data_IF_957233636065
#
_entry.id   IF_957233636065
#
_cell.length_a   1.000
_cell.length_b   1.000
_cell.length_c   1.000
_cell.angle_alpha   90.00
_cell.angle_beta   90.00
_cell.angle_gamma   90.00
#
_symmetry.space_group_name_H-M   'P 1'
#
loop_
_entity.id
_entity.type
_entity.pdbx_description
1 polymer ?
#
# COMPACT_ATOMS: atom_id res chain seq x y z
N UNK A 1 -21.33 -40.30 0.14
CA UNK A 1 -20.10 -39.23 1.17
C UNK A 1 -19.72 -38.30 0.24
N UNK A 2 -20.02 -37.03 -0.32
CA UNK A 2 -19.93 -35.50 -0.82
C UNK A 2 -18.72 -35.40 -0.52
N UNK A 3 -17.80 -34.91 -1.22
CA UNK A 3 -16.55 -34.20 -1.07
C UNK A 3 -16.83 -32.96 -1.45
N UNK A 4 -16.84 -32.32 -0.03
CA UNK A 4 -16.84 -30.91 -0.58
C UNK A 4 -15.80 -30.28 -0.91
N UNK A 5 -15.33 -29.61 -2.48
CA UNK A 5 -14.49 -29.19 -3.23
C UNK A 5 -14.70 -27.76 -2.67
N UNK A 6 -13.73 -27.24 -1.88
CA UNK A 6 -13.41 -25.71 -1.55
C UNK A 6 -13.82 -24.80 -3.01
N UNK A 7 -13.67 -23.79 -3.22
CA UNK A 7 -13.61 -22.94 -4.67
C UNK A 7 -12.11 -22.16 -3.76
N UNK A 8 -11.37 -22.57 -4.50
CA UNK A 8 -9.68 -21.91 -4.90
C UNK A 8 -10.01 -20.65 -6.08
N UNK A 9 -10.39 -19.71 -5.40
CA UNK A 9 -9.88 -18.55 -6.35
C UNK A 9 -9.05 -18.34 -6.21
N UNK A 10 -8.47 -18.21 -7.61
CA UNK A 10 -6.45 -18.14 -7.53
C UNK A 10 -6.41 -16.61 -8.14
N UNK A 11 -6.63 -15.44 -7.37
CA UNK A 11 -6.69 -14.44 -6.93
C UNK A 11 -5.13 -13.90 -7.62
N UNK A 12 -4.73 -14.07 -8.45
CA UNK A 12 -2.90 -13.52 -9.13
C UNK A 12 -3.03 -11.85 -8.84
N UNK A 13 -2.35 -11.69 -7.80
CA UNK A 13 -1.54 -10.56 -7.42
C UNK A 13 -0.33 -9.97 -8.22
N UNK A 14 -1.17 -9.57 -9.65
CA UNK A 14 0.39 -9.16 -10.74
C UNK A 14 0.97 -8.01 -10.65
N UNK A 15 2.42 -8.51 -10.39
CA UNK A 15 3.88 -7.70 -10.87
C UNK A 15 3.84 -7.82 -12.01
N UNK A 16 4.15 -7.41 -12.97
CA UNK A 16 4.10 -7.65 -14.68
C UNK A 16 5.53 -8.13 -14.47
N UNK A 17 5.49 -9.44 -14.59
CA UNK A 17 6.67 -10.73 -14.66
C UNK A 17 6.14 -11.84 -14.66
N UNK A 18 6.07 -13.02 -15.53
CA UNK A 18 5.84 -14.14 -15.17
C UNK A 18 6.46 -15.55 -13.97
N UNK A 19 6.26 -15.18 -12.74
CA UNK A 19 6.82 -15.60 -11.89
C UNK A 19 6.15 -17.44 -12.06
N UNK A 20 6.65 -18.49 -12.09
CA UNK A 20 5.78 -19.94 -11.76
C UNK A 20 6.93 -20.01 -10.38
N UNK A 21 5.90 -19.98 -9.40
CA UNK A 21 6.85 -20.42 -8.21
C UNK A 21 5.13 -21.20 -7.62
N UNK A 22 5.98 -22.22 -7.42
CA UNK A 22 5.06 -24.00 -6.29
C UNK A 22 4.21 -23.22 -5.29
N UNK A 23 3.08 -23.08 -4.62
CA UNK A 23 2.51 -22.66 -3.53
C UNK A 23 3.01 -23.40 -2.28
N UNK A 24 3.82 -22.63 -1.44
CA UNK A 24 4.33 -22.96 -0.16
C UNK A 24 3.10 -23.07 0.68
N UNK A 25 2.80 -24.35 1.42
CA UNK A 25 1.78 -24.33 2.55
C UNK A 25 2.16 -23.54 3.20
N UNK A 26 1.31 -21.88 3.77
CA UNK A 26 1.64 -20.72 4.29
C UNK A 26 0.37 -21.94 5.37
N UNK A 27 1.03 -21.93 6.46
CA UNK A 27 0.34 -22.02 7.81
C UNK A 27 -0.82 -21.19 8.29
N UNK A 28 -1.91 -21.00 7.56
CA UNK A 28 -3.15 -19.82 8.07
C UNK A 28 -3.41 -20.88 9.00
N UNK A 29 -3.10 -19.77 10.22
CA UNK A 29 -4.37 -19.80 11.31
C UNK A 29 -5.31 -19.74 11.06
N UNK A 30 -6.57 -20.23 11.33
CA UNK A 30 -8.27 -20.02 11.50
C UNK A 30 -8.71 -18.93 12.17
N UNK A 31 -8.21 -17.88 12.05
CA UNK A 31 -9.39 -16.57 12.89
C UNK A 31 -10.68 -16.37 12.01
N UNK A 32 -11.75 -16.65 12.60
CA UNK A 32 -12.96 -16.28 12.42
C UNK A 32 -13.84 -15.45 13.24
N UNK A 33 -14.22 -14.62 12.86
CA UNK A 33 -14.92 -13.66 13.49
C UNK A 33 -16.50 -13.63 13.38
N UNK A 34 -16.83 -13.69 14.46
CA UNK A 34 -18.54 -13.31 14.19
C UNK A 34 -19.06 -11.97 13.99
N UNK A 35 -19.85 -11.30 13.13
CA UNK A 35 -20.03 -9.96 12.56
C UNK A 35 -21.53 -9.64 12.79
N UNK A 36 -22.10 -10.49 13.70
CA UNK A 36 -23.69 -10.54 13.93
C UNK A 36 -24.40 -11.01 12.62
N UNK A 37 -26.15 -11.33 12.95
CA UNK A 37 -27.09 -11.69 12.18
C UNK A 37 -26.44 -12.97 11.47
N UNK A 38 -25.62 -14.01 11.76
CA UNK A 38 -25.48 -15.08 11.11
C UNK A 38 -24.27 -14.92 10.12
N UNK A 39 -23.42 -13.57 10.05
CA UNK A 39 -22.44 -13.72 9.09
C UNK A 39 -20.98 -13.64 10.05
N UNK A 40 -19.80 -13.66 9.06
CA UNK A 40 -18.79 -13.91 9.98
C UNK A 40 -17.90 -13.68 8.73
N UNK A 41 -16.47 -13.19 9.53
CA UNK A 41 -15.24 -12.67 8.48
C UNK A 41 -14.25 -14.06 8.88
N UNK A 42 -14.09 -14.50 7.88
CA UNK A 42 -12.65 -15.62 7.70
C UNK A 42 -11.43 -14.45 7.07
N UNK A 43 -10.16 -14.33 8.76
CA UNK A 43 -9.11 -13.46 8.46
C UNK A 43 -7.75 -14.72 7.53
N UNK A 44 -7.08 -14.47 6.65
CA UNK A 44 -6.63 -15.15 6.57
C UNK A 44 -5.55 -13.78 6.31
N UNK A 45 -3.47 -14.14 6.46
CA UNK A 45 -2.32 -13.07 6.18
C UNK A 45 -1.72 -14.24 5.51
N UNK A 46 -0.94 -13.31 4.27
CA UNK A 46 0.26 -13.69 3.66
C UNK A 46 1.33 -12.86 4.05
N UNK A 47 2.49 -13.43 4.19
CA UNK A 47 3.57 -12.48 4.29
C UNK A 47 4.99 -13.04 2.95
N UNK A 48 5.47 -11.98 2.30
CA UNK A 48 6.15 -12.37 1.36
C UNK A 48 6.92 -11.71 1.04
N UNK A 49 8.88 -11.67 0.87
CA UNK A 49 9.70 -10.56 0.90
C UNK A 49 10.35 -10.67 -0.40
N UNK A 50 11.18 -10.18 -0.87
CA UNK A 50 11.88 -9.98 -1.78
C UNK A 50 13.35 -8.93 -1.34
N UNK A 51 13.77 -9.81 -1.61
CA UNK A 51 15.60 -8.83 -0.96
C UNK A 51 15.97 -7.48 -2.40
N UNK A 52 15.80 -8.64 -3.18
CA UNK A 52 16.13 -7.71 -4.49
C UNK A 52 15.23 -6.39 -4.95
N UNK A 53 14.09 -6.55 -4.48
CA UNK A 53 13.14 -5.45 -4.15
C UNK A 53 13.50 -4.48 -3.46
N UNK A 54 13.85 -5.20 -2.05
CA UNK A 54 13.81 -4.52 -0.91
C UNK A 54 12.43 -4.07 -0.67
N UNK A 55 11.48 -5.24 -0.98
CA UNK A 55 9.86 -5.14 -0.64
C UNK A 55 9.74 -6.23 0.63
N UNK A 56 8.56 -5.90 1.81
CA UNK A 56 7.68 -6.68 2.25
C UNK A 56 6.24 -6.03 2.23
N UNK A 57 5.67 -7.55 1.16
CA UNK A 57 4.15 -7.48 1.18
C UNK A 57 3.36 -8.32 2.38
N UNK A 58 2.46 -7.61 3.35
CA UNK A 58 2.24 -8.33 4.00
C UNK A 58 0.71 -7.98 3.64
N UNK A 59 -0.33 -8.89 4.24
CA UNK A 59 -1.46 -8.61 2.96
C UNK A 59 -2.24 -9.06 4.07
N UNK A 60 -3.66 -8.78 4.28
CA UNK A 60 -4.58 -9.46 4.82
C UNK A 60 -5.90 -9.70 3.76
N UNK A 61 -6.45 -10.94 3.93
CA UNK A 61 -7.81 -11.23 3.46
C UNK A 61 -8.83 -11.52 4.25
N UNK A 62 -9.40 -10.64 4.34
CA UNK A 62 -10.58 -10.79 4.81
C UNK A 62 -11.68 -11.34 4.49
N UNK A 63 -12.37 -12.21 4.47
CA UNK A 63 -13.14 -13.16 3.81
C UNK A 63 -15.02 -13.06 4.40
N UNK A 64 -15.55 -11.83 3.50
CA UNK A 64 -17.13 -11.77 4.31
C UNK A 64 -18.26 -12.94 4.21
N UNK A 65 -18.50 -13.38 5.10
CA UNK A 65 -19.35 -14.05 4.60
C UNK A 65 -20.90 -13.95 5.39
N UNK A 66 -21.83 -13.49 4.19
CA UNK A 66 -23.11 -13.02 4.74
C UNK A 66 -24.08 -13.70 3.49
N UNK A 67 -25.00 -14.25 4.53
CA UNK A 67 -25.87 -14.97 3.64
C UNK A 67 -27.18 -13.77 3.57
N UNK A 68 -27.30 -12.44 3.94
CA UNK A 68 -27.89 -11.38 3.48
C UNK A 68 -27.11 -10.71 2.20
N UNK A 69 -26.31 -11.27 1.85
CA UNK A 69 -25.07 -10.51 0.78
C UNK A 69 -25.38 -11.39 -0.27
N UNK A 70 -25.47 -10.99 -1.82
CA UNK A 70 -25.74 -12.22 -2.57
C UNK A 70 -24.68 -12.16 -3.37
N UNK A 71 -23.62 -11.50 -3.33
CA UNK A 71 -21.88 -11.86 -3.40
C UNK A 71 -20.99 -12.26 -2.66
N UNK A 72 -20.04 -12.78 -3.24
CA UNK A 72 -18.91 -12.70 -1.88
C UNK A 72 -17.98 -11.97 -2.40
N UNK A 73 -17.85 -11.14 -0.68
CA UNK A 73 -16.98 -10.22 -0.70
C UNK A 73 -15.47 -10.43 0.08
N UNK A 74 -14.23 -9.58 -0.81
CA UNK A 74 -13.14 -9.90 0.07
C UNK A 74 -12.55 -8.49 0.30
N UNK A 75 -12.35 -7.96 1.49
CA UNK A 75 -11.45 -6.69 2.01
C UNK A 75 -10.23 -7.55 2.26
N UNK A 76 -9.31 -6.78 1.28
CA UNK A 76 -7.76 -7.00 1.04
C UNK A 76 -7.18 -5.43 1.74
N UNK A 77 -6.58 -5.68 2.57
CA UNK A 77 -5.81 -4.76 3.70
C UNK A 77 -4.04 -4.72 2.91
N UNK A 78 -3.36 -4.08 2.82
CA UNK A 78 -1.92 -4.10 1.79
C UNK A 78 -1.13 -3.13 2.39
N UNK A 79 -0.44 -4.17 3.16
CA UNK A 79 0.55 -3.76 4.41
C UNK A 79 2.02 -4.29 4.25
N UNK A 80 3.00 -3.48 4.47
CA UNK A 80 4.45 -4.40 4.42
C UNK A 80 5.40 -2.86 4.96
N UNK A 81 6.46 -3.18 3.68
CA UNK A 81 7.57 -2.25 3.48
C UNK A 81 8.21 -2.03 2.26
N UNK A 82 8.26 -1.12 1.58
CA UNK A 82 9.13 -0.69 0.75
C UNK A 82 10.43 0.55 1.31
N UNK A 83 11.75 -0.38 0.88
CA UNK A 83 13.11 0.25 1.35
C UNK A 83 12.95 1.42 0.33
N UNK A 84 13.50 2.73 0.24
CA UNK A 84 13.83 3.77 -0.26
C UNK A 84 14.59 3.43 -1.15
N UNK A 85 15.42 2.45 -1.28
CA UNK A 85 16.36 2.32 -1.89
C UNK A 85 17.41 3.86 -2.23
N UNK A 86 17.68 4.83 -1.45
CA UNK A 86 18.23 5.51 -1.76
C UNK A 86 19.87 5.41 -1.34
N UNK A 87 20.70 5.45 -2.60
CA UNK A 87 22.12 5.82 -2.83
C UNK A 87 22.78 6.66 -3.21
N UNK A 88 23.92 6.69 -2.70
CA UNK A 88 24.81 7.77 -3.10
C UNK A 88 25.69 7.83 -4.05
N UNK A 89 26.50 8.15 -5.40
CA UNK A 89 27.53 7.32 -6.01
C UNK A 89 28.29 8.76 -6.51
N UNK A 90 29.56 8.01 -7.20
CA UNK A 90 30.10 9.06 -8.43
C UNK A 90 29.18 8.98 -9.46
N UNK A 91 28.80 10.35 -10.42
CA UNK A 91 28.00 10.41 -11.52
C UNK A 91 29.27 9.67 -12.23
N UNK A 92 29.15 8.92 -12.89
CA UNK A 92 29.89 7.89 -13.93
C UNK A 92 31.77 8.36 -13.47
N UNK A 93 31.40 8.13 -12.10
CA UNK A 93 32.89 7.91 -11.69
C UNK A 93 33.56 9.11 -11.72
N UNK A 94 33.39 10.44 -11.78
CA UNK A 94 34.08 11.70 -12.14
C UNK A 94 34.59 12.59 -10.84
N UNK A 95 35.17 13.04 -10.97
CA UNK A 95 35.68 13.69 -9.51
C UNK A 95 34.65 14.63 -8.70
N UNK A 96 34.09 15.28 -9.27
CA UNK A 96 33.22 16.27 -8.86
C UNK A 96 31.77 16.36 -9.42
N UNK A 97 31.41 15.36 -9.64
CA UNK A 97 29.66 14.95 -9.75
C UNK A 97 29.41 13.89 -9.29
N UNK A 98 28.61 14.52 -7.96
CA UNK A 98 28.03 13.50 -7.39
C UNK A 98 26.60 13.16 -7.71
N UNK A 99 26.14 12.17 -7.49
CA UNK A 99 24.89 11.27 -7.61
C UNK A 99 23.60 11.02 -6.51
N UNK A 100 22.41 11.66 -6.45
CA UNK A 100 21.88 10.73 -5.19
C UNK A 100 20.74 9.87 -6.18
N UNK A 101 20.31 8.42 -6.02
CA UNK A 101 19.37 8.02 -6.62
C UNK A 101 18.29 7.95 -4.96
N UNK A 102 17.42 8.33 -5.46
CA UNK A 102 16.21 8.68 -4.47
C UNK A 102 14.60 7.95 -4.70
N UNK A 103 13.82 7.59 -4.07
CA UNK A 103 12.43 7.41 -4.16
C UNK A 103 11.18 8.66 -4.76
N UNK A 104 11.57 9.10 -6.00
CA UNK A 104 10.00 9.69 -5.94
C UNK A 104 9.17 9.78 -5.75
N UNK A 105 8.58 8.49 -6.32
CA UNK A 105 7.31 7.86 -6.03
C UNK A 105 7.38 6.50 -5.35
N UNK A 106 6.49 6.55 -4.67
CA UNK A 106 6.07 4.39 -4.44
C UNK A 106 5.20 4.42 -4.80
N UNK A 107 5.08 3.06 -5.24
CA UNK A 107 3.57 2.52 -5.94
C UNK A 107 2.98 1.49 -5.47
N UNK A 108 1.86 1.38 -5.08
CA UNK A 108 0.72 0.58 -4.40
C UNK A 108 -0.46 -0.16 -5.78
N UNK A 109 -0.14 -1.28 -5.94
CA UNK A 109 -1.44 -1.82 -7.09
C UNK A 109 -2.20 -2.58 -6.92
N UNK A 110 -3.03 -3.02 -7.31
CA UNK A 110 -3.65 -4.40 -7.14
C UNK A 110 -4.57 -4.72 -8.44
N UNK A 111 -4.26 -5.43 -9.24
CA UNK A 111 -5.22 -5.96 -10.31
C UNK A 111 -6.08 -7.53 -9.92
N UNK A 112 -6.86 -7.69 -10.99
CA UNK A 112 -7.26 -9.09 -11.28
C UNK A 112 -7.97 -9.40 -12.39
N UNK A 113 -7.80 -10.28 -13.20
CA UNK A 113 -7.92 -10.72 -14.38
C UNK A 113 -9.36 -11.36 -14.93
N UNK A 114 -10.05 -11.86 -13.53
CA UNK A 114 -11.12 -12.82 -13.24
C UNK A 114 -11.98 -11.84 -14.11
N UNK A 115 -12.75 -12.35 -14.96
CA UNK A 115 -13.98 -11.91 -15.11
C UNK A 115 -15.14 -11.59 -13.93
N UNK A 116 -15.55 -12.69 -13.17
CA UNK A 116 -16.24 -12.78 -11.72
C UNK A 116 -16.00 -11.79 -10.51
N UNK A 117 -14.69 -10.90 -11.34
CA UNK A 117 -14.52 -10.71 -9.83
C UNK A 117 -14.32 -8.78 -10.54
N UNK A 118 -15.14 -7.88 -9.18
CA UNK A 118 -15.32 -6.66 -9.58
C UNK A 118 -14.85 -6.03 -8.31
N UNK A 119 -13.78 -4.79 -8.49
CA UNK A 119 -13.33 -3.91 -7.66
C UNK A 119 -14.57 -2.97 -7.07
N UNK A 120 -14.90 -2.89 -5.47
CA UNK A 120 -16.19 -2.37 -5.05
C UNK A 120 -15.97 -1.06 -4.56
N UNK A 121 -14.91 -1.46 -3.57
CA UNK A 121 -14.27 -0.13 -3.17
C UNK A 121 -12.86 0.33 -3.10
N UNK A 122 -12.16 0.88 -2.32
CA UNK A 122 -10.58 1.25 -2.02
C UNK A 122 -10.39 2.41 -1.21
N UNK A 123 -9.36 2.33 -0.35
CA UNK A 123 -8.91 3.25 0.05
C UNK A 123 -7.39 3.59 0.17
N UNK A 124 -6.28 4.74 -0.05
CA UNK A 124 -7.77 5.98 0.50
C UNK A 124 -8.16 6.52 -1.14
N UNK A 125 -9.41 6.96 -1.24
CA UNK A 125 -10.55 7.07 -2.68
C UNK A 125 -9.73 8.12 -3.23
N UNK A 126 -9.58 9.41 -2.30
CA UNK A 126 -9.42 10.68 -2.88
C UNK A 126 -8.09 11.12 -2.65
N UNK A 127 -7.40 11.63 -3.99
CA UNK A 127 -5.87 12.81 -3.41
C UNK A 127 -6.10 13.24 -1.70
N UNK A 128 -4.91 12.93 -1.12
CA UNK A 128 -4.37 13.18 0.29
C UNK A 128 -3.25 13.77 0.39
N UNK A 129 -3.14 14.95 1.11
CA UNK A 129 -1.57 15.21 1.28
C UNK A 129 -1.12 15.26 2.63
N UNK A 130 -1.82 15.02 3.79
CA UNK A 130 -1.93 15.21 5.28
C UNK A 130 -0.70 14.50 5.58
N UNK A 131 -0.03 14.46 6.80
CA UNK A 131 1.14 13.99 6.98
C UNK A 131 1.33 12.59 7.32
N UNK A 132 -0.37 12.14 8.08
CA UNK A 132 -0.82 11.05 8.54
C UNK A 132 -2.16 10.90 7.95
N UNK A 133 -2.24 9.56 6.59
CA UNK A 133 -3.30 9.08 6.20
C UNK A 133 -4.18 8.22 7.45
N UNK A 134 -5.00 8.73 8.02
CA UNK A 134 -5.78 7.39 8.25
C UNK A 134 -7.44 7.13 8.40
N UNK A 135 -7.97 6.03 7.76
CA UNK A 135 -9.13 6.04 7.13
C UNK A 135 -10.31 5.04 7.53
N UNK A 136 -11.17 4.60 7.67
CA UNK A 136 -12.05 3.28 7.95
C UNK A 136 -12.71 2.94 7.27
N UNK A 137 -12.63 1.81 6.39
CA UNK A 137 -14.18 1.03 5.64
C UNK A 137 -14.59 0.55 7.11
N UNK A 138 -15.74 0.81 6.80
CA UNK A 138 -17.11 0.05 7.39
C UNK A 138 -18.01 -0.63 6.82
N UNK A 139 -18.48 -1.94 7.94
CA UNK A 139 -19.21 -2.52 6.74
C UNK A 139 -20.41 -3.09 7.38
N UNK A 140 -21.49 -2.91 6.90
CA UNK A 140 -22.84 -3.59 7.50
C UNK A 140 -23.17 -4.88 6.99
N UNK A 141 -24.34 -5.72 7.22
CA UNK A 141 -24.85 -6.58 7.13
C UNK A 141 -25.64 -6.65 5.64
N UNK A 142 -25.94 -6.95 4.53
CA UNK A 142 -26.08 -6.88 3.39
C UNK A 142 -25.47 -6.53 2.06
N UNK A 143 -24.23 -6.45 2.38
CA UNK A 143 -23.67 -5.78 1.59
C UNK A 143 -23.20 -4.07 1.78
N UNK A 144 -23.06 -3.43 2.79
CA UNK A 144 -23.20 -2.00 2.53
C UNK A 144 -21.98 -1.60 3.16
N UNK A 145 -21.46 -1.13 2.82
CA UNK A 145 -19.77 -0.51 2.72
C UNK A 145 -19.68 0.93 2.83
N UNK A 146 -19.30 1.48 4.06
CA UNK A 146 -19.32 2.78 4.12
C UNK A 146 -17.65 3.15 4.14
N UNK A 147 -17.05 4.38 4.17
CA UNK A 147 -16.10 4.51 4.15
C UNK A 147 -15.95 5.98 4.38
N UNK A 148 -14.40 6.50 5.94
CA UNK A 148 -14.75 7.78 6.46
C UNK A 148 -13.37 7.91 7.68
N UNK A 149 -13.17 9.34 7.71
CA UNK A 149 -11.94 9.34 8.33
C UNK A 149 -12.01 8.65 9.44
N UNK A 150 -10.90 7.82 10.45
CA UNK A 150 -10.94 7.01 11.41
C UNK A 150 -11.30 7.09 12.91
N UNK A 151 -11.00 8.13 13.19
CA UNK A 151 -12.17 9.13 14.11
C UNK A 151 -13.40 9.32 14.54
N UNK A 152 -14.08 8.23 14.06
CA UNK A 152 -15.57 8.42 13.92
C UNK A 152 -16.34 9.09 13.56
N UNK A 153 -17.15 8.75 13.55
CA UNK A 153 -18.66 9.77 12.94
C UNK A 153 -19.53 9.10 12.09
N UNK A 154 -19.39 7.99 11.29
CA UNK A 154 -19.97 7.39 10.34
C UNK A 154 -20.48 6.07 10.36
N UNK A 155 -21.35 6.03 11.88
CA UNK A 155 -22.56 4.90 12.56
C UNK A 155 -21.47 3.83 12.99
N UNK A 156 -22.55 2.74 13.72
CA UNK A 156 -22.14 1.58 14.13
C UNK A 156 -22.06 0.73 12.58
N UNK A 157 -20.94 0.21 12.47
CA UNK A 157 -20.70 -0.67 11.94
C UNK A 157 -20.21 -2.67 12.74
N UNK A 158 -21.01 -3.71 11.63
CA UNK A 158 -20.85 -4.89 11.78
C UNK A 158 -18.88 -5.35 11.52
N UNK A 159 -18.51 -5.02 10.54
CA UNK A 159 -17.48 -5.20 10.93
C UNK A 159 -16.80 -3.60 10.23
N UNK A 160 -15.02 -3.60 10.90
CA UNK A 160 -14.62 -2.63 10.45
C UNK A 160 -13.15 -3.05 9.85
N UNK A 161 -12.28 -2.25 8.83
CA UNK A 161 -10.88 -2.21 8.84
C UNK A 161 -10.45 -0.41 8.61
N UNK A 162 -9.05 -0.30 9.51
CA UNK A 162 -8.51 0.82 9.57
C UNK A 162 -7.04 0.91 8.78
N UNK A 163 -7.08 1.82 7.61
CA UNK A 163 -5.92 1.80 6.97
C UNK A 163 -4.69 2.90 7.81
N UNK A 164 -3.69 2.75 8.26
CA UNK A 164 -2.87 4.28 8.87
C UNK A 164 -1.65 4.34 8.14
N UNK A 165 -0.81 5.51 8.20
CA UNK A 165 0.13 5.23 7.61
C UNK A 165 0.65 7.07 7.55
N UNK A 166 2.09 7.59 7.59
CA UNK A 166 2.72 8.23 7.33
C UNK A 166 3.11 8.64 6.02
N UNK A 167 3.03 10.25 5.24
CA UNK A 167 3.62 10.53 3.94
C UNK A 167 4.34 12.10 4.18
N UNK A 168 5.21 12.49 5.20
CA UNK A 168 5.52 13.66 5.33
C UNK A 168 6.04 13.74 4.31
N UNK A 169 6.25 15.10 3.98
CA UNK A 169 6.57 15.49 2.63
C UNK A 169 6.08 14.88 1.00
N UNK A 170 5.50 13.81 0.62
CA UNK A 170 4.84 13.51 -0.19
C UNK A 170 3.06 13.45 -0.23
N UNK A 171 2.47 12.79 -1.13
CA UNK A 171 1.54 12.76 -1.13
C UNK A 171 0.87 11.67 -1.99
N UNK A 172 -0.20 11.12 -1.35
CA UNK A 172 -1.43 10.37 -2.34
C UNK A 172 -1.96 10.58 -3.13
N UNK A 173 -2.37 9.66 -4.23
CA UNK A 173 -3.18 9.80 -5.34
C UNK A 173 -3.62 8.69 -5.54
N UNK A 174 -5.39 8.31 -6.05
CA UNK A 174 -5.25 7.25 -7.38
C UNK A 174 -5.10 7.85 -8.48
N UNK A 175 -3.63 6.94 -9.19
CA UNK A 175 -3.36 6.91 -10.54
C UNK A 175 -4.34 6.37 -11.53
N UNK A 176 -5.18 5.08 -11.49
CA UNK A 176 -5.71 4.83 -11.89
C UNK A 176 -6.57 4.11 -11.21
N UNK A 177 -7.99 3.72 -11.55
CA UNK A 177 -9.13 2.67 -11.14
C UNK A 177 -9.94 2.42 -12.15
N UNK A 178 -10.25 0.98 -11.88
CA UNK A 178 -11.47 0.80 -12.77
C UNK A 178 -12.19 -0.82 -11.89
N UNK A 179 -13.03 -1.21 -12.68
CA UNK A 179 -13.62 -2.65 -11.83
C UNK A 179 -12.65 -3.89 -11.78
N UNK A 180 -11.30 -3.78 -12.11
CA UNK A 180 -10.68 -4.90 -12.42
C UNK A 180 -9.33 -4.64 -11.55
N UNK A 181 -8.75 -3.46 -11.28
CA UNK A 181 -7.86 -2.51 -11.06
C UNK A 181 -7.73 -1.27 -10.11
N UNK A 182 -6.90 -1.14 -9.09
CA UNK A 182 -7.16 0.42 -8.63
C UNK A 182 -4.71 0.51 -8.20
N UNK A 183 -4.61 1.50 -8.39
CA UNK A 183 -2.89 2.04 -8.70
C UNK A 183 -3.25 3.03 -8.02
N UNK A 184 -2.17 3.13 -6.72
CA UNK A 184 -1.90 4.88 -5.75
C UNK A 184 -0.56 4.94 -6.24
N UNK A 185 -0.36 6.44 -6.38
CA UNK A 185 0.96 6.52 -5.96
C UNK A 185 1.28 7.24 -5.01
N UNK A 186 2.16 7.47 -4.54
CA UNK A 186 2.60 8.25 -3.62
C UNK A 186 3.69 8.90 -3.54
N UNK A 187 3.64 10.15 -3.72
CA UNK A 187 4.80 11.09 -4.43
C UNK A 187 5.05 12.44 -4.23
N UNK A 188 6.81 12.34 -4.23
CA UNK A 188 7.25 13.96 -2.90
C UNK A 188 6.31 14.74 -3.71
N UNK A 189 6.30 15.68 -2.97
CA UNK A 189 5.40 16.73 -2.93
C UNK A 189 5.91 18.00 -2.34
N UNK A 190 6.29 18.51 -1.32
CA UNK A 190 6.84 19.71 -0.76
C UNK A 190 7.65 19.41 0.72
N UNK A 191 8.86 19.69 0.11
CA UNK A 191 9.70 20.03 1.54
C UNK A 191 10.08 21.18 1.69
N UNK A 192 10.68 21.15 3.67
CA UNK A 192 10.83 22.72 3.91
C UNK A 192 12.08 22.39 3.97
N UNK A 193 13.62 23.19 3.86
CA UNK A 193 15.15 23.06 3.51
C UNK A 193 15.36 23.96 4.21
N UNK A 194 16.69 24.61 3.73
CA UNK A 194 17.32 25.58 4.76
C UNK A 194 17.48 27.08 3.79
N UNK A 195 16.69 26.53 2.15
CA UNK A 195 15.86 27.95 0.89
C UNK A 195 15.21 28.05 0.99
N UNK A 196 14.44 27.82 2.12
CA UNK A 196 12.81 27.85 2.16
C UNK A 196 11.85 26.07 1.88
N UNK A 197 10.79 26.46 1.34
CA UNK A 197 9.88 25.45 0.84
C UNK A 197 10.28 25.13 -0.40
N UNK A 198 10.69 24.13 -0.70
CA UNK A 198 10.94 23.47 -2.19
C UNK A 198 9.73 22.55 -2.64
N UNK A 199 9.57 22.48 -4.16
CA UNK A 199 8.56 21.52 -4.42
C UNK A 199 9.49 19.84 -5.03
N UNK A 200 8.85 18.72 -5.12
CA UNK A 200 9.63 17.85 -5.25
C UNK A 200 10.14 17.77 -6.72
N UNK A 201 10.19 18.41 -7.38
CA UNK A 201 10.61 18.67 -9.05
C UNK A 201 11.78 19.52 -8.66
N UNK A 202 12.35 20.36 -7.28
CA UNK A 202 13.27 21.26 -7.17
C UNK A 202 14.43 20.52 -7.66
N UNK A 203 14.92 21.07 -8.60
CA UNK A 203 16.67 20.24 -8.96
C UNK A 203 17.56 20.54 -7.64
N UNK A 204 17.47 21.31 -6.51
CA UNK A 204 18.37 21.64 -5.82
C UNK A 204 17.59 20.70 -4.03
N UNK A 205 16.70 20.10 -4.66
CA UNK A 205 16.34 19.27 -3.03
C UNK A 205 17.46 18.24 -2.80
N UNK A 206 17.68 18.53 -1.85
CA UNK A 206 18.77 17.59 -0.75
C UNK A 206 20.00 17.91 -0.81
N UNK A 207 20.46 18.71 -2.13
CA UNK A 207 21.59 18.99 -2.35
C UNK A 207 22.33 20.24 -1.35
N UNK A 208 23.92 19.72 -0.84
CA UNK A 208 24.48 20.36 0.73
C UNK A 208 24.98 21.75 0.14
N UNK A 209 25.09 22.56 0.91
CA UNK A 209 25.76 24.01 0.59
C UNK A 209 27.40 23.32 -0.10
N UNK A 210 28.10 22.87 0.54
CA UNK A 210 30.01 22.46 0.11
C UNK A 210 29.80 21.13 1.27
N UNK A 211 30.54 20.58 0.00
CA UNK A 211 30.92 18.82 0.31
C UNK A 211 31.87 19.04 1.44
N UNK A 212 31.39 18.07 2.52
CA UNK A 212 32.04 17.82 3.93
C UNK A 212 33.21 17.25 3.45
N UNK A 213 33.74 16.44 2.16
CA UNK A 213 34.50 15.59 1.82
C UNK A 213 34.50 15.09 0.60
N UNK A 214 35.27 14.08 -0.34
CA UNK A 214 34.85 13.70 -2.00
C UNK A 214 34.03 12.38 -1.59
N UNK A 215 33.47 11.98 0.11
CA UNK A 215 32.78 10.92 -0.64
C UNK A 215 30.82 11.30 -0.84
N UNK A 216 30.89 10.60 -2.29
CA UNK A 216 29.11 11.58 -2.47
C UNK A 216 28.04 11.60 -1.46
N UNK A 217 27.97 11.16 -0.57
CA UNK A 217 26.90 11.24 0.58
C UNK A 217 27.20 12.64 1.03
N UNK A 218 28.41 13.25 1.04
CA UNK A 218 28.72 14.79 1.62
C UNK A 218 28.25 15.81 0.81
N UNK A 219 27.91 15.60 -0.41
CA UNK A 219 27.78 16.21 -1.17
C UNK A 219 25.86 17.00 -0.83
N UNK A 220 25.40 15.61 -0.47
CA UNK A 220 24.10 16.06 -0.31
C UNK A 220 23.44 16.17 1.83
N UNK A 221 22.20 17.10 1.81
CA UNK A 221 21.74 17.10 3.16
C UNK A 221 21.78 15.75 4.22
N UNK A 222 21.89 16.01 5.48
CA UNK A 222 22.13 15.04 6.27
C UNK A 222 20.84 14.37 6.53
N UNK A 223 20.62 12.76 7.22
CA UNK A 223 19.88 12.61 7.40
C UNK A 223 18.59 12.77 7.90
N UNK A 224 18.64 13.54 8.83
CA UNK A 224 18.25 14.29 9.98
C UNK A 224 17.28 15.57 8.91
N UNK A 225 17.58 15.70 7.85
CA UNK A 225 16.82 16.88 7.31
C UNK A 225 16.11 16.14 5.86
N UNK A 226 16.39 14.71 5.52
CA UNK A 226 15.96 13.82 4.86
C UNK A 226 14.20 13.27 5.50
N UNK A 227 13.09 13.31 4.85
CA UNK A 227 11.80 12.74 5.32
C UNK A 227 12.43 11.08 5.27
N UNK A 228 11.50 10.74 6.61
CA UNK A 228 11.49 8.86 6.41
C UNK A 228 11.43 8.31 5.17
N UNK A 229 10.41 8.59 3.95
CA UNK A 229 10.28 7.90 2.48
C UNK A 229 11.61 8.02 1.59
N UNK A 230 12.73 8.73 2.19
CA UNK A 230 13.57 8.92 1.53
C UNK A 230 14.87 8.25 2.13
N UNK A 231 14.84 8.61 3.87
CA UNK A 231 16.41 7.67 4.15
C UNK A 231 16.00 6.55 4.93
N UNK A 232 14.68 6.26 4.99
CA UNK A 232 14.28 4.76 4.99
C UNK A 232 13.92 3.95 4.18
N UNK A 233 11.89 4.34 4.33
CA UNK A 233 11.10 3.95 3.32
C UNK A 233 9.55 3.96 3.19
N UNK A 234 8.81 3.21 2.70
CA UNK A 234 7.42 3.27 2.91
C UNK A 234 6.80 2.10 3.26
N UNK A 235 5.71 2.62 4.68
CA UNK A 235 5.13 1.57 5.64
C UNK A 235 3.72 1.67 4.75
N UNK A 236 3.29 0.67 3.62
CA UNK A 236 2.02 1.00 3.60
C UNK A 236 1.00 0.59 4.25
N UNK A 237 -0.14 1.46 3.86
CA UNK A 237 -1.30 0.51 4.61
C UNK A 237 -2.64 1.00 3.53
N UNK A 238 -3.33 0.45 2.66
CA UNK A 238 -4.18 0.43 1.84
C UNK A 238 -5.22 -0.55 2.29
N UNK A 239 -6.38 -0.42 1.71
CA UNK A 239 -7.71 -1.52 1.18
C UNK A 239 -8.07 -1.29 0.02
N UNK A 240 -8.34 -2.21 -0.33
CA UNK A 240 -9.22 -2.53 -1.30
C UNK A 240 -10.46 -3.81 -1.12
N UNK A 241 -11.66 -3.74 -1.46
CA UNK A 241 -12.36 -4.87 -1.42
C UNK A 241 -13.12 -5.35 -2.51
N UNK A 242 -13.09 -6.59 -3.31
CA UNK A 242 -13.60 -6.80 -4.62
C UNK A 242 -14.63 -7.75 -4.09
N UNK A 243 -15.98 -7.58 -4.62
CA UNK A 243 -16.66 -8.73 -5.05
C UNK A 243 -16.56 -9.79 -6.14
N UNK A 244 -17.25 -10.89 -5.97
CA UNK A 244 -17.36 -12.32 -6.84
C UNK A 244 -18.54 -12.79 -7.07
N UNK A 245 -19.25 -13.21 -7.91
CA UNK A 245 -20.26 -14.15 -8.64
C UNK A 245 -20.44 -15.02 -7.68
N UNK A 246 -20.94 -15.78 -6.98
CA UNK A 246 -21.43 -16.96 -6.12
C UNK A 246 -21.48 -17.96 -7.29
#
# INVERSE_FOLDING_TARGET
MVKKRLLAATLSLGIITPIATSFHESKADNNIENIGDGAEVVKRTEDTSSDKWGVTQNIQFDFVKDKKYNKDALILKMQGFINSKTTYYNYKNTDHIKAMRWPFQYNIGLKTNDPNVDLINYLPKNKIDSVNVSQTLGYNIGGNFNSGPSTGGNGSFNYSKTISYNQQNYISEVEHQNSKSVQWGIKANSFITSLGKMSGHDPNLFVGYKPYSQNPRDYFVPDNELPPLVHSGFNPSFIATVSHEK
#
